data_IF_313653227943
#
_entry.id   IF_313653227943
#
_cell.length_a   1.000
_cell.length_b   1.000
_cell.length_c   1.000
_cell.angle_alpha   90.00
_cell.angle_beta   90.00
_cell.angle_gamma   90.00
#
_symmetry.space_group_name_H-M   'P 1'
#
loop_
_entity.id
_entity.type
_entity.pdbx_description
1 polymer ?
#
# COMPACT_ATOMS: atom_id res chain seq x y z
N UNK A 1 -18.23 9.18 -17.42
CA UNK A 1 -17.71 8.18 -16.09
C UNK A 1 -16.46 7.40 -16.29
N UNK A 2 -16.61 6.21 -17.41
CA UNK A 2 -15.36 5.56 -17.95
C UNK A 2 -14.41 6.09 -18.32
N UNK A 3 -14.92 7.65 -19.14
CA UNK A 3 -13.87 8.46 -19.79
C UNK A 3 -13.02 8.99 -19.16
N UNK A 4 -13.53 9.54 -18.11
CA UNK A 4 -12.85 10.41 -17.05
C UNK A 4 -11.59 9.17 -16.30
N UNK A 5 -12.33 7.80 -15.83
CA UNK A 5 -10.98 6.97 -15.32
C UNK A 5 -9.52 6.52 -16.40
N UNK A 6 -10.66 6.42 -17.61
CA UNK A 6 -9.46 6.03 -18.79
C UNK A 6 -8.26 7.59 -19.06
N UNK A 7 -8.76 8.60 -19.26
CA UNK A 7 -7.72 9.78 -19.25
C UNK A 7 -6.92 9.91 -17.84
N UNK A 8 -7.72 9.45 -16.76
CA UNK A 8 -6.81 9.41 -15.68
C UNK A 8 -5.71 8.54 -15.90
N UNK A 9 -5.93 7.09 -16.20
CA UNK A 9 -5.32 6.10 -16.11
C UNK A 9 -3.85 6.35 -17.18
N UNK A 10 -4.53 6.62 -18.42
CA UNK A 10 -3.50 7.51 -19.30
C UNK A 10 -2.43 8.69 -19.28
N UNK A 11 -3.51 9.66 -18.60
CA UNK A 11 -2.23 10.22 -17.28
C UNK A 11 -1.44 10.16 -16.76
N UNK A 12 -1.61 9.08 -15.83
CA UNK A 12 -0.75 8.54 -14.83
C UNK A 12 -0.09 7.87 -15.44
N UNK A 13 -0.07 6.99 -16.39
CA UNK A 13 1.17 6.07 -17.07
C UNK A 13 1.72 7.42 -17.40
N UNK A 14 1.40 8.01 -18.75
CA UNK A 14 2.24 9.15 -19.17
C UNK A 14 3.14 9.86 -18.41
N UNK A 15 2.13 10.26 -16.94
CA UNK A 15 3.25 11.16 -15.73
C UNK A 15 4.40 10.03 -15.35
N UNK A 16 4.10 8.71 -15.06
CA UNK A 16 5.28 8.01 -15.11
C UNK A 16 6.54 7.75 -16.30
N UNK A 17 6.22 7.56 -17.21
CA UNK A 17 7.00 7.68 -18.25
C UNK A 17 7.98 9.06 -18.72
N UNK A 18 7.14 10.21 -17.87
CA UNK A 18 8.00 11.43 -18.12
C UNK A 18 8.78 11.41 -16.87
N UNK A 19 8.72 10.92 -16.07
CA UNK A 19 9.49 10.64 -14.71
C UNK A 19 10.54 9.94 -14.94
N UNK A 20 10.95 8.84 -16.02
CA UNK A 20 11.69 8.46 -15.98
C UNK A 20 12.93 9.12 -16.34
N UNK A 21 12.82 10.45 -17.18
CA UNK A 21 13.92 11.28 -17.98
C UNK A 21 13.93 12.69 -17.55
N UNK A 22 15.11 12.61 -17.04
CA UNK A 22 15.57 14.05 -16.17
C UNK A 22 14.60 15.49 -16.76
N UNK A 23 14.69 15.29 -18.31
CA UNK A 23 14.33 16.58 -18.76
C UNK A 23 12.95 17.07 -18.47
N UNK A 24 12.40 16.09 -18.49
CA UNK A 24 10.85 16.17 -18.49
C UNK A 24 10.32 15.42 -17.33
N UNK A 25 11.08 15.55 -15.93
CA UNK A 25 10.58 14.59 -14.61
C UNK A 25 9.39 15.96 -13.82
N UNK A 26 9.70 17.13 -13.58
CA UNK A 26 8.48 18.21 -13.19
C UNK A 26 7.20 17.67 -14.44
N UNK A 27 7.28 17.62 -15.93
CA UNK A 27 6.25 17.47 -16.14
C UNK A 27 5.67 16.00 -15.96
N UNK A 28 6.50 15.60 -16.03
CA UNK A 28 6.21 13.91 -15.52
C UNK A 28 4.96 14.14 -14.25
N UNK A 29 5.96 14.59 -12.75
CA UNK A 29 5.06 14.76 -11.89
C UNK A 29 3.44 15.43 -11.77
N UNK A 30 3.77 16.60 -12.58
CA UNK A 30 2.24 17.77 -12.80
C UNK A 30 0.99 17.05 -13.29
N UNK A 31 1.81 15.99 -14.16
CA UNK A 31 0.61 15.15 -15.11
C UNK A 31 0.17 13.74 -14.02
N UNK A 32 1.07 13.61 -13.52
CA UNK A 32 0.83 12.45 -12.78
C UNK A 32 -0.30 13.05 -11.82
N UNK A 33 0.03 14.14 -10.86
CA UNK A 33 -0.87 14.90 -9.96
C UNK A 33 -2.23 15.08 -10.55
N UNK A 34 -2.09 15.98 -11.28
CA UNK A 34 -3.32 15.95 -12.71
C UNK A 34 -4.17 14.67 -12.71
N UNK A 35 -3.71 13.85 -13.14
CA UNK A 35 -4.61 12.41 -12.97
C UNK A 35 -4.88 12.08 -12.03
N UNK A 36 -4.58 11.72 -10.92
CA UNK A 36 -5.05 11.89 -9.29
C UNK A 36 -6.19 12.48 -9.22
N UNK A 37 -5.88 14.07 -9.41
CA UNK A 37 -7.26 14.56 -9.02
C UNK A 37 -8.34 14.56 -9.51
N UNK A 38 -7.82 14.12 -11.12
CA UNK A 38 -9.23 13.85 -11.93
C UNK A 38 -9.74 12.41 -11.52
N UNK A 39 -9.27 11.72 -11.10
CA UNK A 39 -9.99 10.54 -10.56
C UNK A 39 -10.49 10.34 -9.31
N UNK A 40 -10.35 11.35 -8.02
CA UNK A 40 -10.93 11.56 -7.03
C UNK A 40 -12.03 12.51 -7.11
N UNK A 41 -12.29 13.40 -8.41
CA UNK A 41 -13.18 14.19 -8.50
C UNK A 41 -13.94 12.99 -9.10
N UNK A 42 -13.52 12.41 -10.46
CA UNK A 42 -14.88 11.69 -10.87
C UNK A 42 -15.42 10.43 -9.69
N UNK A 43 -14.41 9.71 -8.78
CA UNK A 43 -15.11 8.91 -7.98
C UNK A 43 -16.20 9.71 -7.01
N UNK A 44 -16.19 10.67 -6.83
CA UNK A 44 -16.53 11.65 -5.90
C UNK A 44 -18.03 11.80 -6.38
N UNK A 45 -17.95 12.33 -7.38
CA UNK A 45 -19.11 12.61 -8.40
C UNK A 45 -20.07 11.26 -8.61
N UNK A 46 -19.21 9.94 -8.70
CA UNK A 46 -20.11 9.09 -9.26
C UNK A 46 -21.03 8.50 -7.55
N UNK A 47 -20.40 8.71 -6.76
CA UNK A 47 -20.72 9.10 -4.83
C UNK A 47 -22.12 9.62 -5.33
N UNK A 48 -22.83 10.54 -5.89
CA UNK A 48 -23.81 11.19 -5.51
C UNK A 48 -24.61 10.49 -6.34
N UNK A 49 -25.91 9.66 -5.64
CA UNK A 49 -26.65 8.83 -5.94
C UNK A 49 -28.20 9.44 -5.12
N UNK A 50 -29.67 9.51 -5.67
CA UNK A 50 -30.44 9.82 -4.81
C UNK A 50 -30.56 9.01 -3.23
N UNK A 51 -30.58 9.87 -2.31
CA UNK A 51 -30.43 9.51 -0.81
C UNK A 51 -29.20 9.55 -0.38
N UNK A 52 -28.19 9.98 -0.91
CA UNK A 52 -26.83 10.32 -0.35
C UNK A 52 -26.42 11.91 0.39
N UNK A 53 -26.86 11.87 1.44
CA UNK A 53 -27.11 13.02 2.64
C UNK A 53 -25.45 13.56 2.21
N UNK A 54 -25.88 15.27 1.97
CA UNK A 54 -24.67 16.23 1.73
C UNK A 54 -23.70 15.87 3.05
N UNK A 55 -24.05 15.31 4.38
CA UNK A 55 -23.26 15.28 5.14
C UNK A 55 -21.53 14.20 5.10
N UNK A 56 -22.41 13.36 4.49
CA UNK A 56 -20.92 12.80 3.56
C UNK A 56 -19.80 13.17 3.28
N UNK A 57 -20.49 14.16 2.48
CA UNK A 57 -19.90 15.26 1.49
C UNK A 57 -19.26 16.37 1.82
N UNK A 58 -19.66 16.82 2.71
CA UNK A 58 -18.69 17.67 4.04
C UNK A 58 -17.62 17.19 4.87
N UNK A 59 -18.09 16.03 5.11
CA UNK A 59 -16.94 15.29 5.82
C UNK A 59 -15.78 14.73 4.94
N UNK A 60 -16.43 14.22 3.86
CA UNK A 60 -15.00 13.52 2.81
C UNK A 60 -14.28 15.10 2.13
N UNK A 61 -14.87 15.84 2.16
CA UNK A 61 -14.19 17.49 1.97
C UNK A 61 -13.06 17.80 3.04
N UNK A 62 -13.40 17.82 3.99
CA UNK A 62 -12.86 17.81 5.83
C UNK A 62 -11.43 16.91 5.58
N UNK A 63 -11.85 15.63 5.46
CA UNK A 63 -10.93 14.54 5.51
C UNK A 63 -9.92 14.96 4.57
N UNK A 64 -10.13 15.37 3.01
CA UNK A 64 -9.61 15.34 2.29
C UNK A 64 -8.72 16.86 2.05
N UNK A 65 -9.44 17.52 2.84
CA UNK A 65 -8.10 19.07 3.15
C UNK A 65 -7.55 19.07 4.14
N UNK A 66 -8.20 18.12 5.29
CA UNK A 66 -7.19 17.84 6.56
C UNK A 66 -6.04 16.79 6.16
N UNK A 67 -5.79 16.21 5.31
CA UNK A 67 -5.23 14.88 4.51
C UNK A 67 -3.80 15.57 3.90
N UNK A 68 -4.49 16.57 2.85
CA UNK A 68 -3.26 17.65 1.97
C UNK A 68 -2.60 18.59 2.92
N UNK A 69 -3.66 19.18 3.79
CA UNK A 69 -2.36 20.31 4.99
C UNK A 69 -1.41 19.74 5.52
N UNK A 70 -1.55 18.57 6.19
CA UNK A 70 -0.51 18.15 6.79
C UNK A 70 0.43 17.74 6.02
N UNK A 71 -0.22 16.74 5.24
CA UNK A 71 1.17 15.98 4.01
C UNK A 71 1.72 17.27 3.45
N UNK A 72 1.43 18.38 3.35
CA UNK A 72 1.97 19.52 3.21
C UNK A 72 3.12 20.47 3.53
N UNK A 73 2.33 20.31 5.16
CA UNK A 73 3.40 20.95 6.10
C UNK A 73 4.77 19.92 6.08
N UNK A 74 4.03 18.44 6.23
CA UNK A 74 5.37 17.63 6.12
C UNK A 74 6.23 17.76 5.18
N UNK A 75 5.94 17.69 4.19
CA UNK A 75 6.59 17.97 3.00
C UNK A 75 7.67 18.88 3.12
N UNK A 76 7.02 20.47 3.32
CA UNK A 76 7.48 21.70 3.86
C UNK A 76 8.74 21.64 4.47
N UNK A 77 8.83 20.79 5.36
CA UNK A 77 9.66 20.87 7.17
C UNK A 77 10.16 19.96 7.20
N UNK A 78 10.89 18.79 5.95
CA UNK A 78 11.79 17.76 6.57
C UNK A 78 12.95 18.41 5.48
N UNK A 79 14.29 18.14 6.10
CA UNK A 79 15.46 18.73 5.79
C UNK A 79 15.58 17.06 3.90
N UNK A 80 16.54 18.06 2.81
CA UNK A 80 16.52 17.15 2.35
C UNK A 80 17.01 15.55 2.66
N UNK A 81 18.15 15.60 3.43
CA UNK A 81 19.14 14.81 3.36
C UNK A 81 18.17 13.46 4.83
N UNK A 82 16.70 14.16 5.03
CA UNK A 82 15.84 12.63 5.50
C UNK A 82 14.89 13.05 4.66
N UNK A 83 14.83 12.29 3.29
CA UNK A 83 13.80 12.57 2.39
C UNK A 83 14.01 10.81 2.42
N UNK A 84 14.32 10.22 2.93
CA UNK A 84 14.15 8.50 2.75
C UNK A 84 13.38 8.24 4.04
N UNK A 85 13.07 9.34 5.35
CA UNK A 85 12.61 8.91 6.31
C UNK A 85 11.21 9.31 5.93
N UNK A 86 10.52 10.10 5.08
CA UNK A 86 9.37 10.91 4.59
C UNK A 86 8.66 10.24 3.27
N UNK A 87 9.45 9.50 2.96
CA UNK A 87 8.82 8.85 1.71
C UNK A 87 8.56 7.53 2.56
N UNK A 88 9.12 6.71 3.29
CA UNK A 88 8.74 5.61 3.99
C UNK A 88 7.71 5.76 4.96
N UNK A 89 7.60 7.48 5.63
CA UNK A 89 6.53 7.23 6.22
C UNK A 89 4.96 7.43 4.76
N UNK A 90 5.16 7.95 3.78
CA UNK A 90 4.10 8.29 3.35
C UNK A 90 3.64 7.10 2.99
N UNK A 91 4.49 6.11 2.61
CA UNK A 91 4.24 4.87 1.92
C UNK A 91 3.73 3.87 3.04
N UNK A 92 3.86 4.05 4.83
CA UNK A 92 3.27 3.45 5.68
C UNK A 92 1.46 4.09 5.25
N UNK A 93 1.38 5.35 5.26
CA UNK A 93 -0.25 5.87 5.34
C UNK A 93 -0.39 4.82 3.94
N UNK A 94 -0.02 5.54 3.27
CA UNK A 94 -0.27 4.15 1.71
C UNK A 94 -1.01 2.60 2.34
N UNK A 95 -0.43 1.78 2.92
CA UNK A 95 -0.30 0.24 3.34
C UNK A 95 -1.44 0.63 4.13
N UNK A 96 -1.78 1.14 5.46
CA UNK A 96 -2.45 1.53 6.52
C UNK A 96 -4.00 1.66 5.70
N UNK A 97 -3.97 2.80 4.42
CA UNK A 97 -5.37 2.82 3.85
C UNK A 97 -5.90 1.48 3.22
N UNK A 98 -5.14 0.82 2.31
CA UNK A 98 -5.24 -0.26 2.00
C UNK A 98 -5.95 -1.70 2.93
N UNK A 99 -5.21 -1.56 4.34
CA UNK A 99 -5.94 -2.30 5.73
C UNK A 99 -7.14 -1.55 5.67
N UNK A 100 -7.79 0.01 6.28
CA UNK A 100 -8.75 0.14 6.36
C UNK A 100 -9.95 0.06 5.83
N UNK A 101 -9.59 -0.21 4.36
CA UNK A 101 -10.20 0.15 3.41
C UNK A 101 -10.25 -1.74 2.76
N UNK A 102 -9.72 -2.46 3.38
CA UNK A 102 -10.14 -3.90 3.37
C UNK A 102 -10.85 -4.60 4.43
N UNK A 103 -11.14 -3.75 5.83
CA UNK A 103 -11.51 -4.32 6.70
C UNK A 103 -13.05 -3.71 6.62
N UNK A 104 -13.18 -2.03 5.74
CA UNK A 104 -14.45 -2.31 5.44
C UNK A 104 -15.00 -3.05 4.55
N UNK A 105 -14.23 -3.15 3.83
CA UNK A 105 -15.02 -3.88 2.50
C UNK A 105 -15.23 -5.47 3.10
N UNK A 106 -14.93 -5.83 4.03
CA UNK A 106 -15.24 -7.57 4.26
C UNK A 106 -17.06 -7.24 5.22
N UNK A 107 -17.57 -6.27 5.16
CA UNK A 107 -18.69 -6.08 5.29
C UNK A 107 -19.82 -5.80 4.13
N UNK A 108 -19.08 -5.84 3.43
CA UNK A 108 -19.83 -5.67 1.76
C UNK A 108 -19.69 -7.74 0.90
N UNK A 109 -19.06 -8.45 1.92
CA UNK A 109 -18.94 -9.55 0.97
C UNK A 109 -19.43 -10.41 2.08
N UNK A 110 -20.38 -10.91 1.46
CA UNK A 110 -20.88 -12.68 1.47
C UNK A 110 -20.44 -13.77 1.99
N UNK A 111 -20.56 -14.85 2.93
CA UNK A 111 -20.25 -16.39 2.79
C UNK A 111 -20.34 -16.96 2.03
N UNK A 112 -21.18 -16.56 0.62
CA UNK A 112 -21.33 -17.42 -0.68
C UNK A 112 -20.24 -18.32 -1.14
N UNK A 113 -20.18 -19.49 -1.82
CA UNK A 113 -18.97 -20.43 -2.50
C UNK A 113 -18.59 -19.29 -3.88
N UNK A 114 -19.59 -18.34 -4.34
CA UNK A 114 -18.94 -17.39 -5.59
C UNK A 114 -17.91 -16.55 -5.18
N UNK A 115 -18.17 -16.15 -3.43
CA UNK A 115 -17.57 -14.86 -2.84
C UNK A 115 -15.85 -15.29 -2.39
N UNK A 116 -15.28 -16.34 -2.53
CA UNK A 116 -14.00 -16.82 -2.21
C UNK A 116 -12.83 -16.24 -2.62
N UNK A 117 -12.87 -15.84 -4.16
CA UNK A 117 -12.09 -15.21 -4.86
C UNK A 117 -12.16 -13.95 -4.33
N UNK A 118 -13.13 -13.25 -4.02
CA UNK A 118 -12.96 -12.15 -3.88
C UNK A 118 -12.50 -11.77 -2.33
N UNK A 119 -12.91 -12.50 -1.40
CA UNK A 119 -12.10 -13.23 -0.24
C UNK A 119 -11.10 -13.41 0.08
N UNK A 120 -10.08 -13.87 -1.30
CA UNK A 120 -8.82 -14.06 -1.41
C UNK A 120 -7.84 -13.04 -1.40
N UNK A 121 -8.79 -11.50 -2.65
CA UNK A 121 -7.75 -10.31 -2.96
C UNK A 121 -7.64 -9.45 -1.90
N UNK A 122 -8.96 -9.57 -1.29
CA UNK A 122 -8.99 -8.64 -0.02
C UNK A 122 -7.64 -9.17 0.78
N UNK A 123 -7.72 -10.42 1.16
CA UNK A 123 -7.32 -11.00 2.41
C UNK A 123 -5.38 -10.51 1.92
N UNK A 124 -5.11 -10.94 0.73
CA UNK A 124 -4.26 -10.31 0.24
C UNK A 124 -3.85 -9.11 0.03
N UNK A 125 -4.22 -7.86 -0.30
CA UNK A 125 -4.57 -6.44 -0.16
C UNK A 125 -4.18 -6.30 1.22
N UNK A 126 -5.09 -6.45 2.11
CA UNK A 126 -4.96 -6.33 3.52
C UNK A 126 -3.43 -6.65 4.31
N UNK A 127 -3.05 -8.21 3.93
CA UNK A 127 -1.60 -8.68 4.28
C UNK A 127 -0.72 -7.73 4.15
N UNK A 128 -0.50 -7.54 2.34
CA UNK A 128 0.39 -6.73 1.54
C UNK A 128 0.75 -5.58 1.97
N UNK A 129 -0.77 -4.67 2.56
CA UNK A 129 -0.86 -3.17 3.47
C UNK A 129 -0.12 -3.41 5.01
N UNK A 130 -0.26 -4.18 5.26
CA UNK A 130 -0.27 -4.34 7.17
C UNK A 130 1.31 -4.48 6.96
N UNK A 131 1.87 -5.57 6.47
CA UNK A 131 3.67 -5.30 6.08
C UNK A 131 4.21 -4.15 5.41
N UNK A 132 3.45 -3.71 4.47
CA UNK A 132 3.86 -2.17 4.27
C UNK A 132 3.83 -1.14 5.31
N UNK A 133 2.63 -1.27 5.74
CA UNK A 133 2.25 0.21 6.76
C UNK A 133 3.60 -0.18 8.18
N UNK A 134 3.26 -1.44 8.40
CA UNK A 134 4.35 -1.45 9.62
C UNK A 134 5.96 -1.87 9.62
N UNK A 135 5.96 -1.90 8.68
CA UNK A 135 7.55 -2.19 7.76
C UNK A 135 8.26 -0.62 7.60
N UNK A 136 7.61 -0.06 7.02
CA UNK A 136 7.93 1.40 6.57
C UNK A 136 7.59 2.01 8.01
N UNK A 137 6.66 2.30 9.17
CA UNK A 137 6.90 2.65 10.12
C UNK A 137 8.47 2.17 11.17
N UNK A 138 8.79 1.10 11.01
CA UNK A 138 10.09 0.60 11.44
C UNK A 138 11.27 1.44 10.91
N UNK A 139 10.82 1.27 9.44
CA UNK A 139 12.06 2.22 8.91
C UNK A 139 12.48 3.29 9.10
N UNK A 140 11.25 3.88 9.00
CA UNK A 140 11.42 4.94 9.24
C UNK A 140 11.61 5.80 10.61
N UNK A 141 11.01 5.13 11.71
CA UNK A 141 12.02 5.14 13.03
C UNK A 141 13.28 4.67 13.15
N UNK A 142 14.27 4.21 12.47
CA UNK A 142 15.48 3.31 12.44
C UNK A 142 16.01 4.58 11.32
N UNK A 143 15.62 4.96 10.72
CA UNK A 143 16.38 6.02 10.04
C UNK A 143 16.18 7.36 10.85
N UNK A 144 15.45 7.99 11.49
CA UNK A 144 15.09 9.05 12.73
C UNK A 144 16.33 8.66 13.68
N UNK A 145 17.15 7.86 13.89
CA UNK A 145 17.84 7.40 15.08
C UNK A 145 17.36 7.10 15.90
N UNK A 146 16.33 6.74 16.15
CA UNK A 146 15.30 6.22 17.04
C UNK A 146 15.68 4.88 17.88
N UNK A 147 16.40 4.15 18.98
CA UNK A 147 16.73 2.82 19.66
C UNK A 147 15.92 2.28 18.97
N UNK A 148 15.75 1.22 18.40
CA UNK A 148 15.04 0.12 17.88
C UNK A 148 15.41 -1.36 19.09
N UNK A 149 14.32 -2.56 18.82
CA UNK A 149 15.20 -3.23 19.30
C UNK A 149 16.45 -4.15 19.00
N UNK A 150 17.36 -4.55 19.40
CA UNK A 150 18.32 -5.20 18.66
C UNK A 150 17.94 -6.43 17.53
N UNK A 151 18.46 -6.36 16.53
CA UNK A 151 18.34 -7.53 15.67
C UNK A 151 18.74 -8.66 16.22
N UNK A 152 17.87 -9.39 16.13
CA UNK A 152 18.01 -11.27 16.93
C UNK A 152 18.07 -12.12 15.89
N UNK A 153 19.10 -13.38 15.63
CA UNK A 153 18.23 -13.95 14.79
C UNK A 153 16.62 -14.39 14.93
N UNK A 154 15.94 -14.49 15.88
CA UNK A 154 14.71 -14.70 16.41
C UNK A 154 13.80 -13.87 15.49
N UNK A 155 14.20 -12.83 15.34
CA UNK A 155 13.27 -11.83 14.00
C UNK A 155 12.72 -12.82 13.22
N UNK A 156 13.70 -12.97 12.24
CA UNK A 156 13.84 -13.28 10.98
C UNK A 156 13.12 -14.93 11.55
N UNK A 157 13.62 -15.86 11.94
CA UNK A 157 12.70 -17.01 12.22
C UNK A 157 11.31 -16.36 12.83
N UNK A 158 11.01 -15.78 13.14
CA UNK A 158 9.70 -15.25 13.67
C UNK A 158 8.77 -14.67 12.52
N UNK A 159 9.32 -13.51 11.76
CA UNK A 159 8.70 -13.65 10.33
C UNK A 159 8.37 -14.50 9.27
N UNK A 160 9.46 -15.12 9.03
CA UNK A 160 9.18 -16.82 8.53
C UNK A 160 8.16 -17.63 8.96
N UNK A 161 7.75 -17.52 10.28
CA UNK A 161 6.59 -18.54 10.77
C UNK A 161 5.71 -17.66 10.63
N UNK A 162 5.32 -16.11 11.13
CA UNK A 162 4.33 -15.54 10.42
C UNK A 162 3.69 -15.62 9.34
N UNK A 163 4.73 -15.81 7.96
CA UNK A 163 4.43 -16.12 6.60
C UNK A 163 3.63 -17.04 6.36
N UNK A 164 4.20 -17.85 7.06
CA UNK A 164 3.73 -19.71 6.97
C UNK A 164 2.74 -19.69 7.45
N UNK A 165 1.84 -19.23 9.12
CA UNK A 165 0.64 -19.21 9.70
C UNK A 165 0.05 -18.44 8.66
N UNK A 166 0.13 -17.21 8.25
CA UNK A 166 -0.57 -16.50 7.02
C UNK A 166 -1.05 -16.99 5.63
N UNK A 167 -0.07 -17.72 5.26
CA UNK A 167 -0.59 -18.52 4.12
C UNK A 167 -0.86 -20.15 4.71
N UNK A 168 -1.14 -20.69 5.42
CA UNK A 168 -1.91 -21.78 6.35
C UNK A 168 -3.24 -20.96 6.86
N UNK A 169 -3.39 -20.08 7.38
CA UNK A 169 -4.69 -19.46 7.58
C UNK A 169 -5.86 -18.89 5.93
N UNK A 170 -4.98 -18.68 5.48
CA UNK A 170 -5.44 -18.76 3.77
C UNK A 170 -5.58 -19.84 3.01
N UNK A 171 -4.96 -20.82 2.93
CA UNK A 171 -5.39 -22.04 2.44
C UNK A 171 -6.70 -22.80 3.29
N UNK A 172 -6.57 -22.46 4.87
CA UNK A 172 -8.19 -22.90 5.64
C UNK A 172 -8.90 -22.19 4.79
N UNK A 173 -9.29 -20.81 4.44
CA UNK A 173 -10.19 -20.22 4.15
C UNK A 173 -10.67 -20.67 2.98
N UNK A 174 -9.17 -20.70 2.44
CA UNK A 174 -9.82 -21.78 0.38
C UNK A 174 -10.56 -22.98 0.92
N UNK A 175 -10.12 -24.04 1.96
CA UNK A 175 -10.50 -24.74 1.40
C UNK A 175 -11.81 -25.77 2.43
N UNK A 176 -11.74 -24.75 3.54
CA UNK A 176 -12.67 -25.10 4.45
C UNK A 176 -13.91 -24.28 4.03
N UNK A 177 -15.25 -24.68 4.31
CA UNK A 177 -16.46 -24.17 4.16
C UNK A 177 -16.59 -22.91 4.95
N UNK A 178 -17.40 -21.58 3.98
CA UNK A 178 -17.50 -20.76 4.44
C UNK A 178 -18.07 -19.82 5.91
N UNK A 179 -18.70 -21.19 6.25
CA UNK A 179 -19.48 -20.86 7.25
C UNK A 179 -18.32 -21.36 9.09
N UNK A 180 -17.04 -21.99 8.79
CA UNK A 180 -16.52 -22.20 9.72
C UNK A 180 -15.02 -21.03 9.42
N UNK A 181 -14.82 -20.41 9.05
CA UNK A 181 -13.77 -19.01 8.86
C UNK A 181 -14.73 -18.09 7.88
N UNK A 182 -15.03 -17.32 9.18
CA UNK A 182 -16.00 -16.33 8.10
C UNK A 182 -14.92 -15.37 8.05
N UNK A 183 -14.78 -14.34 6.89
CA UNK A 183 -13.92 -14.01 6.50
C UNK A 183 -13.97 -12.26 7.34
N UNK A 184 -15.16 -12.38 8.17
CA UNK A 184 -15.17 -11.51 8.96
C UNK A 184 -14.51 -11.23 10.08
N UNK A 185 -14.39 -12.14 10.09
CA UNK A 185 -13.45 -12.95 11.77
C UNK A 185 -12.40 -12.87 11.36
N UNK A 186 -11.30 -13.94 10.37
CA UNK A 186 -10.54 -13.73 9.78
C UNK A 186 -9.77 -12.78 9.56
N UNK A 187 -10.20 -11.87 8.67
CA UNK A 187 -9.75 -10.87 7.99
C UNK A 187 -8.99 -10.03 8.92
N UNK A 188 -9.48 -9.48 10.40
CA UNK A 188 -9.07 -8.72 11.12
C UNK A 188 -7.45 -9.40 12.34
N UNK A 189 -7.83 -10.96 12.24
CA UNK A 189 -6.98 -11.83 12.30
C UNK A 189 -5.91 -11.51 11.66
N UNK A 190 -5.81 -11.62 10.36
CA UNK A 190 -4.71 -11.29 9.30
C UNK A 190 -3.78 -10.00 9.03
N UNK A 191 -4.75 -8.95 9.06
CA UNK A 191 -4.60 -7.81 9.69
C UNK A 191 -3.43 -7.22 10.71
N UNK A 192 -4.13 -7.78 12.38
CA UNK A 192 -2.90 -8.29 13.16
C UNK A 192 -1.84 -9.05 12.85
N UNK A 193 -1.71 -9.75 12.54
CA UNK A 193 -0.38 -11.23 11.95
C UNK A 193 0.46 -10.31 10.66
N UNK A 194 -0.26 -9.80 10.17
CA UNK A 194 0.51 -8.89 9.23
C UNK A 194 1.27 -7.33 9.36
N UNK A 195 0.09 -6.83 10.42
CA UNK A 195 0.90 -5.35 11.55
C UNK A 195 2.25 -6.12 12.34
N UNK A 196 2.74 -7.31 12.73
CA UNK A 196 3.21 -8.26 13.26
C UNK A 196 4.76 -8.47 12.87
N UNK A 197 4.12 -8.96 11.14
CA UNK A 197 5.49 -9.23 10.16
C UNK A 197 5.81 -8.39 9.74
N UNK A 198 5.01 -7.05 9.53
CA UNK A 198 6.01 -5.91 8.89
C UNK A 198 7.15 -5.20 9.60
N UNK A 199 6.38 -5.59 11.25
CA UNK A 199 7.39 -5.07 12.03
C UNK A 199 8.94 -6.04 12.36
N UNK A 200 8.75 -7.00 12.19
CA UNK A 200 9.59 -8.65 12.47
C UNK A 200 10.25 -8.62 11.00
N UNK A 201 10.04 -8.54 9.95
CA UNK A 201 10.59 -8.34 8.90
C UNK A 201 11.34 -7.14 8.95
N UNK A 202 11.52 -6.04 9.03
CA UNK A 202 12.10 -5.00 9.19
C UNK A 202 13.09 -4.47 10.24
N UNK A 203 13.03 -5.23 11.70
CA UNK A 203 13.98 -5.28 12.72
C UNK A 203 14.87 -5.62 12.45
N UNK A 204 15.52 -7.02 11.57
CA UNK A 204 16.85 -7.49 11.33
C UNK A 204 17.29 -7.01 10.55
N UNK A 205 16.87 -5.82 10.25
CA UNK A 205 17.66 -5.29 8.43
C UNK A 205 18.63 -4.04 9.15
N UNK A 206 19.76 -3.85 8.53
CA UNK A 206 20.79 -3.01 8.56
C UNK A 206 20.28 -1.50 7.97
N UNK A 207 20.81 -0.45 9.21
CA UNK A 207 20.42 1.14 8.70
C UNK A 207 21.06 1.12 6.60
N UNK A 208 21.78 0.65 6.84
CA UNK A 208 22.45 0.80 5.48
C UNK A 208 21.62 -0.25 4.19
N UNK A 209 20.87 -0.93 4.66
CA UNK A 209 20.00 -1.55 3.92
C UNK A 209 18.44 -0.69 3.59
N UNK A 210 18.18 -0.14 3.89
CA UNK A 210 16.82 0.77 4.27
C UNK A 210 16.43 1.60 3.13
N UNK A 211 17.16 1.68 2.27
CA UNK A 211 16.69 2.49 0.74
C UNK A 211 16.56 1.09 -0.06
N UNK A 212 17.21 -0.37 0.24
CA UNK A 212 16.44 -1.09 -0.46
C UNK A 212 14.70 -1.45 0.04
N UNK A 213 15.07 -1.63 1.68
CA UNK A 213 13.65 -2.07 1.87
C UNK A 213 12.67 -1.06 1.82
N UNK A 214 12.95 0.12 1.84
CA UNK A 214 11.68 0.78 1.62
C UNK A 214 11.10 0.63 -0.30
N UNK A 215 12.11 0.24 -1.00
CA UNK A 215 11.72 0.18 -2.27
C UNK A 215 10.68 -0.71 -2.76
N UNK A 216 11.01 -2.21 -1.73
CA UNK A 216 10.32 -3.14 -1.82
C UNK A 216 9.20 -3.03 -0.79
N UNK A 217 8.49 -2.32 -0.01
CA UNK A 217 7.68 -1.84 0.94
C UNK A 217 6.76 -0.91 0.15
N UNK A 218 7.39 -0.41 -0.68
CA UNK A 218 6.80 1.01 -1.67
C UNK A 218 5.95 -0.15 -2.83
N UNK A 219 6.50 -1.13 -3.45
CA UNK A 219 6.10 -2.45 -4.26
C UNK A 219 5.09 -3.08 -3.60
N UNK A 220 4.80 -3.52 -2.20
CA UNK A 220 4.04 -4.28 -1.90
C UNK A 220 2.87 -3.51 -1.63
N UNK A 221 2.68 -1.95 -1.52
CA UNK A 221 1.78 -0.82 -1.38
C UNK A 221 1.10 -1.07 -2.61
N UNK A 222 1.90 -1.04 -3.50
CA UNK A 222 1.38 -1.29 -4.92
C UNK A 222 0.90 -1.74 -5.55
N UNK A 223 1.19 -3.78 -5.08
CA UNK A 223 0.66 -4.95 -5.18
C UNK A 223 -0.79 -4.58 -4.70
N UNK A 224 -0.64 -4.34 -2.90
CA UNK A 224 -2.29 -3.99 -2.36
C UNK A 224 -3.17 -3.37 -3.01
N UNK A 225 -2.58 -2.27 -3.84
CA UNK A 225 -3.57 -0.85 -4.89
C UNK A 225 -4.16 -1.56 -5.97
N UNK A 226 -2.90 -2.52 -6.60
CA UNK A 226 -3.65 -3.83 -7.85
C UNK A 226 -4.90 -4.17 -6.98
N UNK A 227 -4.97 -5.19 -5.64
CA UNK A 227 -5.65 -6.24 -5.73
C UNK A 227 -7.17 -5.47 -5.16
N UNK A 228 -6.60 -4.25 -4.67
CA UNK A 228 -7.93 -2.92 -3.99
C UNK A 228 -8.66 -2.58 -5.65
N UNK A 229 -7.97 -2.42 -6.62
CA UNK A 229 -8.85 -2.16 -8.01
C UNK A 229 -9.22 -3.16 -8.27
N UNK A 230 -8.63 -4.31 -8.29
CA UNK A 230 -9.28 -5.70 -9.10
C UNK A 230 -10.53 -5.75 -7.73
N UNK A 231 -10.72 -5.74 -6.73
CA UNK A 231 -11.76 -5.74 -6.06
C UNK A 231 -12.87 -5.03 -6.04
N UNK A 232 -12.68 -3.79 -6.15
CA UNK A 232 -13.80 -2.66 -6.64
C UNK A 232 -13.66 -2.68 -8.14
N UNK A 233 -13.26 -2.96 -8.69
CA UNK A 233 -13.20 -2.78 -10.68
C UNK A 233 -12.78 -1.57 -10.33
N UNK A 234 -11.96 -1.28 -10.27
CA UNK A 234 -11.23 0.57 -10.59
C UNK A 234 -10.03 0.74 -11.15
N UNK A 235 -10.62 1.29 -12.37
CA UNK A 235 -9.19 0.72 -13.13
C UNK A 235 -8.17 1.81 -13.03
N UNK A 236 -8.22 2.95 -12.31
CA UNK A 236 -6.93 3.86 -11.91
C UNK A 236 -5.97 3.21 -11.30
N UNK A 237 -7.29 2.52 -9.87
CA UNK A 237 -6.08 2.21 -8.86
C UNK A 237 -6.00 0.38 -9.47
N UNK A 238 -6.52 -0.20 -10.28
CA UNK A 238 -5.65 -1.35 -11.10
C UNK A 238 -4.65 -1.01 -11.77
N UNK A 239 -4.37 0.13 -12.65
CA UNK A 239 -3.20 0.35 -13.52
C UNK A 239 -2.45 1.11 -12.81
N UNK A 240 -2.61 1.85 -11.86
CA UNK A 240 -2.04 3.03 -11.10
C UNK A 240 -1.03 1.61 -9.62
N UNK A 241 -1.46 0.77 -9.59
CA UNK A 241 -1.14 -0.33 -8.64
C UNK A 241 0.05 -1.20 -9.55
N UNK A 242 -0.20 -1.89 -10.81
CA UNK A 242 0.48 -2.08 -11.46
C UNK A 242 1.55 -1.81 -11.60
N UNK A 243 1.67 -0.26 -12.25
CA UNK A 243 2.89 0.48 -12.32
C UNK A 243 3.33 0.46 -10.93
N UNK A 244 2.83 1.25 -9.83
CA UNK A 244 3.76 1.31 -9.12
C UNK A 244 4.63 0.18 -8.13
N UNK A 245 3.68 -1.07 -8.09
CA UNK A 245 4.57 -2.16 -7.81
C UNK A 245 5.51 -2.68 -9.08
N UNK A 246 5.23 -3.04 -9.87
CA UNK A 246 6.06 -3.44 -11.20
C UNK A 246 7.28 -2.47 -11.15
N UNK A 247 7.15 -0.98 -10.81
CA UNK A 247 8.53 -0.14 -11.09
C UNK A 247 9.55 0.10 -9.63
N UNK A 248 8.58 -0.48 -8.45
CA UNK A 248 8.78 -0.50 -7.17
C UNK A 248 10.04 -1.49 -7.14
N UNK A 249 9.48 -2.57 -7.90
CA UNK A 249 10.16 -4.20 -7.85
C UNK A 249 11.58 -3.90 -8.60
N UNK A 250 11.32 -3.12 -9.54
CA UNK A 250 12.61 -2.89 -10.62
C UNK A 250 13.77 -2.00 -10.18
N UNK A 251 13.36 -0.85 -9.07
CA UNK A 251 13.97 0.10 -8.56
C UNK A 251 14.56 -1.16 -7.36
N UNK A 252 13.59 -1.70 -6.58
CA UNK A 252 14.54 -2.35 -5.43
C UNK A 252 15.59 -3.49 -6.32
N UNK A 253 15.53 -4.27 -7.48
CA UNK A 253 16.44 -4.76 -7.71
C UNK A 253 17.87 -4.08 -8.26
N UNK A 254 17.41 -2.77 -9.39
CA UNK A 254 18.81 -1.99 -9.49
C UNK A 254 19.22 -1.27 -8.11
N UNK A 255 18.52 -0.83 -6.97
CA UNK A 255 19.18 -0.31 -5.68
C UNK A 255 20.20 -1.30 -5.06
N UNK A 256 19.39 -2.90 -5.38
CA UNK A 256 20.50 -3.79 -5.19
C UNK A 256 22.13 -4.20 -5.42
N UNK A 257 21.36 -3.92 -6.80
CA UNK A 257 22.64 -4.07 -7.53
C UNK A 257 23.67 -3.22 -7.49
N UNK A 258 23.50 -1.91 -7.14
CA UNK A 258 24.16 -1.28 -7.13
C UNK A 258 24.97 -0.21 -5.90
N UNK A 259 23.90 -1.47 -4.60
CA UNK A 259 24.75 -1.70 -3.37
C UNK A 259 25.51 -2.64 -3.27
N UNK A 260 25.78 -3.25 -4.22
CA UNK A 260 26.43 -4.81 -4.28
C UNK A 260 25.97 -5.66 -3.34
N UNK A 261 24.73 -5.96 -2.84
CA UNK A 261 23.67 -6.84 -2.08
C UNK A 261 22.63 -7.64 -2.75
N UNK A 262 22.54 -8.88 -2.64
CA UNK A 262 21.79 -9.65 -3.38
C UNK A 262 20.40 -9.55 -2.77
N UNK A 263 19.13 -9.79 -3.23
CA UNK A 263 18.02 -9.13 -2.57
C UNK A 263 17.23 -10.60 -1.40
N UNK A 264 18.29 -11.88 -1.70
CA UNK A 264 17.68 -12.62 -0.12
C UNK A 264 19.14 -12.18 0.51
N UNK A 265 20.09 -11.54 0.54
CA UNK A 265 21.04 -10.93 2.00
C UNK A 265 20.49 -9.68 2.68
N UNK A 266 19.13 -9.07 1.89
CA UNK A 266 18.69 -8.25 2.60
C UNK A 266 17.25 -8.33 3.21
#
# INVERSE_FOLDING_TARGET
MGILYLLSTIGLVQGLKFMGSAGKARLGNAVAAFSVLLALGATTYSAITPGTSTAHFVILGLLLMSGTVIGRIWSYRVAMTSMPQLVSLFNALGGLSAVLLGLNAMHTLDNGPGHKAAGVVLILGVVLGGIAFTGSVAAYLKLDGRRMPVARRAHRLAARALLLVQLGLLLSFLLLPGTTLPIKALLPVMALLALAHGLLLTLPIGGADMPVLIALLNALTGVATLLAGLLFKDTVMLIGGILVGATGLLLTLQMSKAMNRTLSRV
#
